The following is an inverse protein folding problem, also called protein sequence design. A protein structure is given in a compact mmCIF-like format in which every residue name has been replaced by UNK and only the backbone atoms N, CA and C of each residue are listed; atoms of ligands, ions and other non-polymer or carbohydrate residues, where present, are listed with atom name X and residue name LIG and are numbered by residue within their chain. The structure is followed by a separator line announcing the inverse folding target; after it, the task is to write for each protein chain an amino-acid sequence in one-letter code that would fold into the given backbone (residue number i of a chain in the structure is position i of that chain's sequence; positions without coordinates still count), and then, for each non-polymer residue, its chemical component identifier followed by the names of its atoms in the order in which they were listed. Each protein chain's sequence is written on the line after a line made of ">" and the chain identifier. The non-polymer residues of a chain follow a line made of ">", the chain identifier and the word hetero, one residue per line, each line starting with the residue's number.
data_IF_251264458987
#
_entry.id   IF_251264458987
#
_cell.length_a   1.000
_cell.length_b   1.000
_cell.length_c   1.000
_cell.angle_alpha   90.00
_cell.angle_beta   90.00
_cell.angle_gamma   90.00
#
_symmetry.space_group_name_H-M   'P 1'
#
loop_
_entity.id
_entity.type
_entity.pdbx_description
1 polymer ?
#
# COMPACT_ATOMS: atom_id res chain seq x y z
N UNK A 1 17.88 31.27 13.44
CA UNK A 1 18.72 29.88 14.22
C UNK A 1 18.58 28.00 13.28
N UNK A 2 18.99 27.73 12.64
CA UNK A 2 19.17 26.72 12.02
C UNK A 2 19.17 24.79 13.10
N UNK A 3 18.21 24.77 13.75
CA UNK A 3 17.88 23.86 14.78
C UNK A 3 18.03 22.74 14.09
N UNK A 4 19.46 22.29 14.65
CA UNK A 4 20.67 21.06 14.04
C UNK A 4 19.44 20.07 15.50
N UNK A 5 18.87 19.23 14.96
CA UNK A 5 18.24 17.92 15.91
C UNK A 5 19.40 17.30 15.92
N UNK A 6 19.55 16.78 17.14
CA UNK A 6 20.29 15.35 17.75
C UNK A 6 20.44 14.92 16.24
N UNK A 7 21.80 14.41 16.42
CA UNK A 7 22.20 13.31 15.56
C UNK A 7 22.52 12.17 16.19
N UNK A 8 22.35 10.38 15.11
CA UNK A 8 22.18 9.77 15.94
C UNK A 8 22.79 8.56 15.04
N UNK A 9 23.57 7.79 15.99
CA UNK A 9 24.23 6.98 15.09
C UNK A 9 24.20 5.46 15.64
N UNK A 10 22.81 4.82 15.73
CA UNK A 10 22.66 3.10 16.41
C UNK A 10 23.63 1.96 15.82
N UNK A 11 24.03 1.09 17.14
CA UNK A 11 24.69 0.53 16.63
C UNK A 11 24.48 -0.81 15.56
N UNK A 12 23.51 -0.74 15.54
CA UNK A 12 22.35 -1.74 15.06
C UNK A 12 21.68 -0.61 13.86
N UNK A 13 21.08 -0.95 13.25
CA UNK A 13 20.02 -0.72 12.14
C UNK A 13 18.71 -0.95 12.34
N UNK A 14 17.89 0.22 12.80
CA UNK A 14 16.69 0.85 13.56
C UNK A 14 15.55 -0.53 12.43
N UNK A 15 14.49 -1.29 13.15
CA UNK A 15 13.44 -1.80 12.88
C UNK A 15 12.10 -0.97 12.58
N UNK A 16 11.51 -0.81 11.83
CA UNK A 16 10.06 -0.28 12.12
C UNK A 16 9.56 -1.39 11.01
N UNK A 17 7.83 -0.95 11.03
CA UNK A 17 6.47 -1.51 10.32
C UNK A 17 6.19 -0.56 9.60
N UNK A 18 5.40 -1.08 7.96
CA UNK A 18 4.74 -0.37 7.41
C UNK A 18 3.88 -1.38 6.99
N UNK A 19 3.02 -0.68 5.95
CA UNK A 19 1.97 -1.48 4.84
C UNK A 19 2.34 -1.11 3.75
N UNK A 20 2.02 -2.18 2.74
CA UNK A 20 2.23 -2.21 1.62
C UNK A 20 1.30 -2.90 0.27
N UNK A 21 1.37 -3.04 -0.54
CA UNK A 21 0.92 -3.84 -1.40
C UNK A 21 2.01 -4.80 -2.43
N UNK A 22 1.82 -5.93 -2.94
CA UNK A 22 2.70 -7.00 -2.86
C UNK A 22 2.53 -6.71 -4.64
N UNK A 23 3.33 -6.78 -5.51
CA UNK A 23 3.46 -6.56 -7.10
C UNK A 23 4.27 -7.29 -7.33
N UNK A 24 3.61 -7.94 -9.27
CA UNK A 24 4.33 -8.70 -9.90
C UNK A 24 4.68 -8.23 -11.06
N UNK A 25 6.12 -8.07 -11.61
CA UNK A 25 5.91 -7.72 -12.88
C UNK A 25 5.57 -8.47 -14.23
N UNK A 26 4.99 -7.91 -15.37
CA UNK A 26 3.99 -8.24 -16.48
C UNK A 26 4.17 -9.17 -17.21
N UNK A 27 5.76 -9.46 -17.25
CA UNK A 27 6.40 -11.29 -17.23
C UNK A 27 6.78 -11.86 -16.20
N UNK A 28 6.13 -11.84 -15.35
CA UNK A 28 6.35 -12.73 -14.17
C UNK A 28 7.80 -12.66 -13.57
N UNK A 29 8.73 -12.88 -13.88
CA UNK A 29 10.19 -12.48 -13.24
C UNK A 29 10.39 -12.34 -12.49
N UNK A 30 9.79 -10.43 -11.87
CA UNK A 30 10.24 -9.66 -10.51
C UNK A 30 8.98 -9.87 -9.95
N UNK A 31 9.46 -9.88 -8.69
CA UNK A 31 8.16 -9.19 -7.28
C UNK A 31 8.93 -8.18 -6.86
N UNK A 32 7.85 -7.63 -5.67
CA UNK A 32 7.87 -6.40 -5.13
C UNK A 32 7.17 -5.99 -4.35
N UNK A 33 6.95 -4.61 -4.65
CA UNK A 33 6.05 -3.84 -3.41
C UNK A 33 5.90 -2.28 -4.13
N UNK A 34 4.26 -2.08 -3.80
CA UNK A 34 4.30 -0.48 -3.53
C UNK A 34 3.40 0.43 -2.74
N UNK A 35 3.82 1.77 -2.58
CA UNK A 35 3.49 1.71 -1.19
C UNK A 35 2.01 2.18 -1.30
N UNK A 36 1.16 2.58 -0.43
CA UNK A 36 -0.10 2.60 0.16
C UNK A 36 -0.41 4.13 -0.40
N UNK A 37 0.05 5.16 0.19
CA UNK A 37 0.24 6.52 -0.37
C UNK A 37 1.06 7.05 -1.56
N UNK A 38 1.24 8.15 -1.37
CA UNK A 38 2.09 9.42 -2.66
C UNK A 38 3.53 7.82 -3.18
N UNK A 39 3.90 7.06 -1.97
CA UNK A 39 4.74 6.12 -2.88
C UNK A 39 4.20 4.57 -3.42
N UNK A 40 3.09 4.89 -3.89
CA UNK A 40 2.08 4.52 -4.15
C UNK A 40 2.52 4.66 -6.04
N UNK A 41 3.03 5.42 -6.27
CA UNK A 41 3.21 5.99 -7.62
C UNK A 41 4.51 4.95 -8.45
N UNK A 42 5.64 4.49 -7.55
CA UNK A 42 6.69 3.75 -7.82
C UNK A 42 7.14 2.67 -7.37
N UNK A 43 6.41 1.35 -7.83
CA UNK A 43 7.26 -0.09 -7.42
C UNK A 43 8.51 -0.02 -6.95
N UNK A 44 8.78 -0.79 -5.78
CA UNK A 44 10.60 -0.76 -5.15
C UNK A 44 10.89 -2.03 -4.88
N UNK A 45 11.86 -2.72 -4.95
CA UNK A 45 12.14 -4.18 -4.73
C UNK A 45 12.61 -4.48 -2.93
N UNK A 46 12.87 -5.65 -2.79
CA UNK A 46 12.76 -6.02 -1.34
C UNK A 46 14.36 -5.00 -0.44
N UNK A 47 15.78 -4.85 -1.15
CA UNK A 47 16.34 -3.93 -0.57
C UNK A 47 16.07 -2.44 -2.25
N UNK A 48 16.00 -1.14 -1.30
CA UNK A 48 16.08 -0.49 -2.37
C UNK A 48 16.18 1.46 -1.82
N UNK A 49 16.82 2.16 -2.37
CA UNK A 49 17.06 3.85 -2.07
C UNK A 49 15.66 4.35 -2.40
N UNK A 50 15.48 5.52 -1.86
CA UNK A 50 14.27 6.24 -1.91
C UNK A 50 14.18 7.11 -3.05
N UNK A 51 13.74 7.76 -3.77
CA UNK A 51 13.65 8.68 -4.58
C UNK A 51 12.73 10.06 -4.21
N UNK A 52 12.92 11.01 -4.96
CA UNK A 52 12.13 12.26 -4.58
C UNK A 52 10.89 11.55 -5.85
N UNK A 53 9.74 11.75 -5.38
CA UNK A 53 8.87 11.79 -6.58
C UNK A 53 8.44 12.66 -6.64
N UNK A 54 8.36 14.41 -6.70
CA UNK A 54 8.31 15.44 -7.67
C UNK A 54 9.68 15.59 -8.20
N UNK A 55 10.43 14.70 -8.58
CA UNK A 55 11.64 14.39 -9.68
C UNK A 55 12.51 15.87 -9.20
N UNK A 56 12.69 16.34 -7.99
CA UNK A 56 13.24 17.59 -7.05
C UNK A 56 15.09 16.94 -7.03
N UNK A 57 15.97 17.50 -7.10
CA UNK A 57 17.03 17.40 -7.16
C UNK A 57 17.70 17.30 -5.70
N UNK A 58 17.86 16.39 -4.74
CA UNK A 58 18.22 16.34 -3.35
C UNK A 58 18.08 15.07 -3.05
N UNK A 59 18.86 14.64 -2.18
CA UNK A 59 18.92 13.09 -1.15
C UNK A 59 18.22 13.12 -0.52
N UNK A 60 17.14 11.81 -0.61
CA UNK A 60 16.34 12.08 0.41
C UNK A 60 17.15 11.03 1.32
N UNK A 61 16.25 11.48 2.99
CA UNK A 61 15.37 11.99 3.35
C UNK A 61 15.54 13.58 3.11
N UNK A 62 14.90 14.35 2.47
CA UNK A 62 15.16 15.70 2.87
C UNK A 62 14.12 16.42 3.80
N UNK A 63 14.33 17.13 4.70
CA UNK A 63 13.83 18.07 5.75
C UNK A 63 12.47 18.35 4.96
N UNK A 64 12.38 19.01 4.51
CA UNK A 64 11.21 19.83 3.35
C UNK A 64 10.76 19.37 2.62
N UNK A 65 10.54 18.08 1.80
CA UNK A 65 10.23 17.80 1.37
C UNK A 65 9.77 16.29 2.11
N UNK A 66 8.47 15.76 1.54
CA UNK A 66 7.96 14.14 2.20
C UNK A 66 8.71 12.86 1.88
N UNK A 67 9.94 13.11 0.61
CA UNK A 67 10.80 12.03 0.24
C UNK A 67 11.25 11.48 0.96
N UNK A 68 11.26 10.05 0.62
CA UNK A 68 11.75 9.25 1.92
C UNK A 68 10.89 7.58 1.91
N UNK A 69 11.02 6.58 1.88
CA UNK A 69 10.42 5.25 2.67
C UNK A 69 9.82 6.08 4.15
N UNK A 70 8.43 5.70 4.71
CA UNK A 70 8.05 5.41 5.67
C UNK A 70 8.12 4.55 6.65
N UNK A 71 8.29 4.39 7.82
CA UNK A 71 7.73 3.18 8.39
C UNK A 71 7.24 3.59 10.09
N UNK A 72 6.52 2.84 10.59
CA UNK A 72 5.91 3.23 12.06
C UNK A 72 7.03 2.47 12.85
N UNK A 73 7.39 2.73 14.30
CA UNK A 73 8.03 2.19 15.34
C UNK A 73 7.75 0.28 15.49
N UNK A 74 5.97 0.83 15.43
CA UNK A 74 5.47 -0.44 16.18
C UNK A 74 4.47 -1.13 15.26
N UNK A 75 4.47 -2.28 15.54
CA UNK A 75 3.70 -3.26 15.01
C UNK A 75 2.42 -3.66 14.85
N UNK A 76 1.84 -3.37 16.09
CA UNK A 76 0.30 -2.96 15.91
C UNK A 76 -0.09 -1.80 15.51
N UNK A 77 0.48 -0.83 15.61
CA UNK A 77 0.16 0.05 14.93
C UNK A 77 0.13 0.31 13.13
N UNK A 78 1.16 -0.38 12.90
CA UNK A 78 1.09 -1.10 11.19
C UNK A 78 -0.21 -1.73 10.97
N UNK A 79 -0.09 -2.46 11.85
CA UNK A 79 -1.42 -3.61 11.72
C UNK A 79 -2.80 -3.12 11.46
N UNK A 80 -2.76 -1.99 12.51
CA UNK A 80 -4.11 -1.42 12.72
C UNK A 80 -4.98 -0.39 11.16
N UNK A 81 -3.70 -0.34 10.55
CA UNK A 81 -3.86 0.65 9.30
C UNK A 81 -4.52 -0.30 8.23
N UNK A 82 -4.04 -1.96 8.28
CA UNK A 82 -4.69 -2.88 7.68
C UNK A 82 -6.86 -2.66 7.85
N UNK A 83 -6.85 -2.48 9.23
CA UNK A 83 -7.97 -2.43 9.07
C UNK A 83 -8.86 -1.42 8.48
N UNK A 84 -8.67 -0.35 7.54
CA UNK A 84 -9.18 0.29 6.79
C UNK A 84 -9.60 -0.29 5.51
N UNK A 85 -10.63 0.46 4.52
CA UNK A 85 -11.33 -0.72 3.97
C UNK A 85 -9.83 -0.49 2.48
N UNK A 86 -9.43 0.85 2.30
CA UNK A 86 -8.77 1.04 1.43
C UNK A 86 -6.98 0.21 1.58
N UNK A 87 -6.69 -0.59 2.44
CA UNK A 87 -5.34 -0.81 3.01
C UNK A 87 -5.92 -2.78 3.07
N UNK A 88 -7.17 -3.19 3.43
CA UNK A 88 -7.21 -4.36 3.65
C UNK A 88 -6.77 -5.53 2.82
N UNK A 89 -6.01 -4.97 1.31
CA UNK A 89 -5.51 -6.03 -0.05
C UNK A 89 -4.05 -5.05 0.56
N UNK A 90 -3.02 -4.87 1.43
CA UNK A 90 -1.98 -4.45 1.52
C UNK A 90 -1.25 -5.67 2.24
N UNK A 91 -0.18 -5.87 2.42
CA UNK A 91 0.67 -6.63 3.46
C UNK A 91 1.53 -5.77 4.54
N UNK A 92 1.82 -6.93 5.72
CA UNK A 92 2.52 -5.86 6.38
C UNK A 92 3.80 -6.08 6.25
N UNK A 93 4.74 -4.92 6.18
CA UNK A 93 6.15 -5.49 6.13
C UNK A 93 6.81 -5.02 7.28
N UNK A 94 7.80 -5.63 7.96
CA UNK A 94 8.66 -5.25 8.50
C UNK A 94 10.14 -5.35 7.90
N UNK A 95 10.91 -4.10 8.11
CA UNK A 95 11.95 -3.29 7.40
C UNK A 95 13.13 -2.90 8.49
N UNK A 96 14.35 -3.20 7.73
CA UNK A 96 15.19 -2.87 8.34
C UNK A 96 15.90 -1.15 7.77
N UNK A 97 15.84 -0.69 8.95
CA UNK A 97 15.84 1.16 8.23
C UNK A 97 17.63 1.22 7.75
N UNK A 98 17.63 1.34 6.54
CA UNK A 98 18.68 1.97 6.14
C UNK A 98 19.51 3.45 5.88
N UNK A 99 20.71 3.38 5.62
CA UNK A 99 21.17 4.75 4.99
C UNK A 99 20.82 5.99 6.23
N UNK A 100 20.56 7.28 5.46
CA UNK A 100 20.25 8.83 6.44
C UNK A 100 18.69 8.29 6.81
N UNK A 101 18.37 8.93 8.08
CA UNK A 101 16.95 8.94 7.94
C UNK A 101 16.52 9.97 9.15
N UNK A 102 15.57 10.13 9.44
CA UNK A 102 14.68 11.24 10.09
C UNK A 102 14.15 10.50 11.21
N UNK A 103 14.25 10.16 12.46
CA UNK A 103 13.19 9.47 13.28
C UNK A 103 12.17 10.39 13.99
N UNK A 104 10.60 10.19 14.10
CA UNK A 104 9.63 10.91 14.40
C UNK A 104 9.39 10.59 15.46
N UNK A 105 8.10 11.05 16.20
CA UNK A 105 7.51 10.02 17.39
C UNK A 105 6.92 8.99 16.93
N UNK A 106 6.29 8.38 16.12
CA UNK A 106 6.01 7.65 15.60
C UNK A 106 6.47 6.54 14.62
N UNK A 107 7.44 7.26 14.26
CA UNK A 107 8.20 6.24 13.38
C UNK A 107 9.54 6.40 12.35
N UNK A 108 9.54 6.37 11.51
CA UNK A 108 11.00 7.13 10.68
C UNK A 108 10.98 7.03 9.22
N UNK A 109 11.54 8.31 8.81
CA UNK A 109 11.49 9.05 7.28
C UNK A 109 12.68 8.70 6.75
N UNK A 110 13.50 7.93 6.05
CA UNK A 110 14.92 6.67 5.74
C UNK A 110 14.86 6.89 3.74
N UNK A 111 16.05 6.90 4.14
CA UNK A 111 16.87 7.12 2.65
C UNK A 111 16.54 5.04 1.79
N UNK A 112 16.83 4.51 2.89
CA UNK A 112 16.77 2.97 2.30
C UNK A 112 16.33 2.08 2.89
N UNK A 113 16.00 0.86 2.37
CA UNK A 113 15.44 -0.24 3.83
C UNK A 113 15.63 -1.62 3.01
N UNK A 114 15.83 -2.68 3.90
CA UNK A 114 15.34 -4.01 3.18
C UNK A 114 14.35 -4.16 4.02
N UNK A 115 13.23 -4.86 3.11
CA UNK A 115 12.13 -5.81 3.72
C UNK A 115 12.62 -6.85 4.39
N UNK A 116 12.40 -7.03 5.30
CA UNK A 116 12.67 -8.51 6.15
C UNK A 116 11.50 -9.87 5.68
N UNK A 117 10.00 -9.01 6.58
CA UNK A 117 9.39 -10.14 6.69
C UNK A 117 8.03 -9.47 5.85
N UNK A 118 7.62 -10.11 5.06
CA UNK A 118 6.02 -9.45 4.50
C UNK A 118 5.02 -10.81 4.82
N UNK A 119 3.62 -10.29 5.84
CA UNK A 119 3.03 -10.94 6.55
C UNK A 119 1.58 -10.48 5.55
N UNK A 120 1.07 -11.79 4.91
CA UNK A 120 -0.33 -11.48 4.12
C UNK A 120 -1.25 -12.04 4.99
N UNK A 121 -2.21 -11.12 4.74
CA UNK A 121 -3.27 -11.28 5.51
C UNK A 121 -4.37 -12.19 4.94
N UNK A 122 -5.53 -12.27 5.65
CA UNK A 122 -6.22 -13.42 5.07
C UNK A 122 -6.90 -12.82 3.82
N UNK A 123 -7.50 -13.88 2.88
CA UNK A 123 -7.57 -14.14 1.80
C UNK A 123 -9.33 -12.48 1.97
N UNK A 124 -9.62 -12.08 0.80
CA UNK A 124 -11.06 -11.66 1.20
C UNK A 124 -12.35 -12.59 1.86
N UNK A 125 -12.33 -13.36 1.45
CA UNK A 125 -13.48 -14.06 1.82
C UNK A 125 -13.13 -14.50 3.85
N UNK A 126 -11.85 -14.39 4.07
CA UNK A 126 -11.58 -14.96 5.46
C UNK A 126 -10.51 -15.72 5.39
N UNK A 127 -10.48 -16.25 4.80
CA UNK A 127 -9.91 -17.73 4.99
C UNK A 127 -8.30 -17.32 4.52
N UNK A 128 -7.58 -18.64 5.42
CA UNK A 128 -6.08 -18.60 5.20
C UNK A 128 -5.54 -18.36 3.74
N UNK A 129 -4.21 -17.19 3.83
CA UNK A 129 -4.10 -16.96 2.32
C UNK A 129 -2.81 -17.84 2.24
N UNK A 130 -2.94 -18.63 0.89
CA UNK A 130 -1.88 -19.75 0.23
C UNK A 130 -1.03 -19.12 -0.57
N UNK A 131 -1.44 -18.34 -1.63
CA UNK A 131 -0.95 -17.55 -2.36
C UNK A 131 -1.58 -15.83 -2.86
N UNK A 132 -0.85 -15.02 -3.16
CA UNK A 132 -1.23 -13.62 -4.24
C UNK A 132 -1.64 -13.39 -4.85
N UNK A 133 -2.84 -13.17 -5.21
CA UNK A 133 -3.24 -13.73 -6.78
C UNK A 133 -4.09 -12.09 -7.02
N UNK A 134 -4.14 -11.74 -8.23
CA UNK A 134 -4.76 -10.38 -9.13
C UNK A 134 -5.72 -9.81 -8.26
N UNK A 135 -5.21 -8.51 -8.05
CA UNK A 135 -6.31 -7.85 -7.34
C UNK A 135 -7.26 -7.50 -7.98
N UNK A 136 -7.04 -7.22 -9.45
CA UNK A 136 -7.74 -6.28 -10.58
C UNK A 136 -7.33 -4.76 -10.65
N UNK A 137 -6.04 -4.80 -10.40
CA UNK A 137 -5.67 -3.42 -10.31
C UNK A 137 -4.11 -3.56 -10.46
N UNK A 138 -3.31 -2.64 -11.21
CA UNK A 138 -1.99 -2.33 -11.11
C UNK A 138 -1.37 -0.81 -11.68
N UNK A 139 -0.21 -1.17 -12.73
CA UNK A 139 0.54 -0.03 -12.75
C UNK A 139 0.89 -0.16 -14.36
N UNK A 140 1.55 0.46 -15.11
CA UNK A 140 2.10 -0.25 -16.45
C UNK A 140 2.95 -0.61 -15.95
N UNK A 141 3.52 -2.25 -16.58
CA UNK A 141 4.41 -3.22 -16.35
C UNK A 141 4.13 -4.00 -14.88
N UNK A 142 3.15 -3.66 -14.39
CA UNK A 142 3.00 -4.36 -13.01
C UNK A 142 1.99 -4.59 -12.73
N UNK A 143 1.32 -5.95 -11.79
CA UNK A 143 0.23 -6.24 -11.53
C UNK A 143 0.48 -6.02 -9.78
N UNK A 144 -0.60 -5.58 -9.22
CA UNK A 144 -1.40 -5.76 -7.84
C UNK A 144 -1.44 -6.98 -7.65
N UNK A 145 -1.27 -7.35 -6.54
CA UNK A 145 -1.84 -9.00 -5.88
C UNK A 145 -2.24 -8.52 -4.53
N UNK A 146 -3.35 -9.22 -4.30
CA UNK A 146 -3.89 -9.61 -3.23
C UNK A 146 -4.25 -10.59 -2.58
N UNK A 147 -4.25 -11.04 -1.44
CA UNK A 147 -4.20 -12.42 -0.50
C UNK A 147 -5.41 -13.46 -1.01
N UNK A 148 -4.87 -14.32 -1.26
CA UNK A 148 -6.08 -15.53 -2.34
C UNK A 148 -6.04 -17.23 -0.88
N UNK A 149 -6.55 -17.67 -0.82
CA UNK A 149 -6.96 -19.09 -0.69
C UNK A 149 -7.10 -19.90 -1.07
N UNK A 150 -7.15 -21.08 -1.22
CA UNK A 150 -7.12 -22.22 -1.92
C UNK A 150 -8.19 -22.22 -3.21
N UNK A 151 -9.20 -21.62 -2.65
CA UNK A 151 -10.79 -21.85 -3.29
C UNK A 151 -10.78 -20.48 -4.13
N UNK A 152 -10.07 -19.36 -3.85
CA UNK A 152 -10.46 -17.83 -4.37
C UNK A 152 -9.21 -18.13 -5.32
N UNK A 153 -8.65 -18.63 -5.21
CA UNK A 153 -7.25 -18.54 -6.30
C UNK A 153 -7.50 -18.81 -7.75
N UNK A 154 -8.30 -20.03 -7.45
CA UNK A 154 -8.72 -20.43 -8.66
C UNK A 154 -8.91 -19.37 -10.53
N UNK A 155 -8.66 -19.74 -11.33
CA UNK A 155 -8.92 -18.84 -12.41
C UNK A 155 -7.98 -17.54 -12.45
N UNK A 156 -7.70 -16.94 -11.72
CA UNK A 156 -6.29 -15.89 -11.20
C UNK A 156 -4.88 -16.21 -11.70
N UNK A 157 -3.95 -15.11 -11.88
CA UNK A 157 -3.15 -14.93 -12.34
C UNK A 157 -2.74 -14.78 -10.53
N UNK A 158 -1.84 -15.75 -10.32
CA UNK A 158 -1.09 -16.15 -9.02
C UNK A 158 -0.15 -16.31 -9.27
N UNK A 159 0.88 -16.69 -7.81
CA UNK A 159 2.05 -16.68 -7.13
C UNK A 159 1.97 -17.20 -5.68
N UNK A 160 2.40 -18.52 -5.40
CA UNK A 160 2.61 -18.99 -4.27
C UNK A 160 3.19 -17.79 -3.22
N UNK A 161 2.56 -18.11 -1.85
CA UNK A 161 3.59 -17.18 -1.30
C UNK A 161 5.25 -17.62 -1.29
N UNK A 162 5.96 -18.49 -1.03
CA UNK A 162 7.34 -18.82 -1.52
C UNK A 162 7.58 -18.84 -2.76
N UNK A 163 6.92 -18.66 -3.92
CA UNK A 163 7.64 -18.59 -5.06
C UNK A 163 7.44 -16.57 -5.41
N UNK A 164 6.70 -15.91 -4.42
CA UNK A 164 6.52 -14.47 -4.29
C UNK A 164 7.98 -14.23 -3.38
N UNK A 165 8.80 -14.85 -2.78
CA UNK A 165 9.55 -14.56 -2.04
C UNK A 165 10.64 -14.91 -2.69
N UNK A 166 11.10 -16.17 -3.70
CA UNK A 166 11.98 -16.15 -3.94
C UNK A 166 12.23 -15.23 -5.62
N UNK A 167 11.29 -14.65 -6.78
CA UNK A 167 10.83 -14.05 -6.90
C UNK A 167 11.19 -12.17 -6.39
N UNK A 168 11.26 -11.90 -5.84
CA UNK A 168 11.43 -10.94 -4.90
C UNK A 168 13.11 -10.58 -4.43
N UNK A 169 13.29 -11.87 -3.83
CA UNK A 169 14.79 -12.04 -4.11
C UNK A 169 15.45 -11.64 -2.30
N UNK A 170 16.91 -11.35 -2.50
CA UNK A 170 17.31 -11.05 -0.99
C UNK A 170 16.78 -11.18 -0.01
N UNK A 171 16.87 -12.73 0.38
CA UNK A 171 16.27 -13.50 1.63
C UNK A 171 14.77 -13.04 2.03
N UNK A 172 14.15 -12.33 1.36
CA UNK A 172 12.62 -11.87 1.81
C UNK A 172 11.81 -13.17 2.25
N UNK A 173 11.44 -13.15 3.61
CA UNK A 173 10.41 -14.22 4.03
C UNK A 173 8.78 -13.75 3.66
N UNK A 174 8.58 -14.46 3.45
CA UNK A 174 6.99 -14.17 3.12
C UNK A 174 5.75 -15.01 4.13
N UNK A 175 5.25 -14.80 4.59
CA UNK A 175 4.38 -15.69 5.98
C UNK A 175 2.67 -15.49 5.59
N UNK A 176 1.84 -16.16 5.79
CA UNK A 176 0.71 -16.02 6.21
C UNK A 176 0.39 -15.24 7.13
N UNK A 177 -0.47 -14.67 7.93
CA UNK A 177 -1.21 -14.23 9.10
C UNK A 177 -1.63 -15.50 9.82
N UNK A 178 -0.97 -14.97 11.08
CA UNK A 178 -2.12 -16.18 11.83
C UNK A 178 -3.35 -16.38 11.59
N UNK A 179 -4.23 -17.08 11.88
CA UNK A 179 -5.92 -16.95 11.78
C UNK A 179 -6.32 -16.56 12.98
N UNK A 180 -6.66 -15.19 13.18
CA UNK A 180 -7.38 -14.60 14.17
C UNK A 180 -8.25 -15.70 14.52
N UNK A 181 -8.40 -16.68 15.39
CA UNK A 181 -9.75 -17.39 15.78
C UNK A 181 -10.36 -16.34 16.56
N UNK A 182 -11.81 -16.50 16.72
CA UNK A 182 -12.45 -15.12 17.53
C UNK A 182 -11.92 -15.85 18.76
N UNK A 183 -11.79 -15.17 19.42
CA UNK A 183 -11.57 -14.98 21.35
C UNK A 183 -13.09 -16.47 21.57
N UNK A 184 -12.80 -17.39 21.92
CA UNK A 184 -14.06 -18.78 21.98
C UNK A 184 -14.83 -18.32 23.52
N UNK A 185 -16.25 -17.47 23.08
CA UNK A 185 -16.82 -17.28 23.73
C UNK A 185 -17.23 -18.75 24.08
N UNK A 186 -16.88 -19.17 25.62
CA UNK A 186 -17.03 -20.64 26.17
C UNK A 186 -18.44 -20.11 26.70
N UNK A 187 -19.75 -20.95 25.91
CA UNK A 187 -20.64 -21.46 26.37
C UNK A 187 -21.05 -22.26 25.35
N UNK A 188 -21.99 -23.42 25.89
CA UNK A 188 -22.28 -24.22 24.59
C UNK A 188 -23.85 -24.28 24.08
N UNK A 189 -24.17 -24.83 23.31
CA UNK A 189 -25.50 -25.43 22.55
C UNK A 189 -26.76 -26.05 23.44
N UNK A 190 -27.70 -25.51 23.73
CA UNK A 190 -28.86 -26.03 22.24
C UNK A 190 -30.23 -25.88 22.52
N UNK A 191 -31.48 -25.95 22.27
CA UNK A 191 -31.84 -25.63 20.35
C UNK A 191 -32.39 -24.48 20.17
N UNK A 192 -33.14 -25.25 18.97
CA UNK A 192 -34.29 -24.23 17.98
C UNK A 192 -35.99 -24.29 18.45
N UNK A 193 -35.98 -22.65 17.71
CA UNK A 193 -37.35 -22.57 17.41
C UNK A 193 -37.99 -21.71 16.67
N UNK A 194 -38.50 -21.85 15.49
CA UNK A 194 -39.65 -20.97 14.71
C UNK A 194 -39.10 -19.73 14.44
N UNK A 195 -39.04 -19.74 12.68
CA UNK A 195 -39.11 -18.01 11.62
C UNK A 195 -41.03 -17.84 11.93
N UNK A 196 -41.37 -16.68 11.36
CA UNK A 196 -41.68 -16.74 9.98
C UNK A 196 -40.68 -15.35 9.62
N UNK A 197 -41.26 -15.55 8.00
CA UNK A 197 -40.88 -14.48 6.85
C UNK A 197 -41.30 -13.08 6.60
N UNK A 198 -40.38 -12.20 6.36
CA UNK A 198 -40.62 -11.04 5.07
C UNK A 198 -40.19 -10.28 4.95
N UNK A 199 -39.77 -10.16 3.35
CA UNK A 199 -38.54 -9.46 2.85
C UNK A 199 -38.03 -9.72 1.72
N UNK A 200 -38.16 -9.56 0.57
CA UNK A 200 -37.62 -9.91 -0.20
C UNK A 200 -35.82 -9.29 -0.71
N UNK A 201 -34.54 -9.78 -1.30
CA UNK A 201 -33.82 -9.05 -2.18
C UNK A 201 -33.34 -7.99 -1.54
N UNK A 202 -32.05 -7.96 -1.20
CA UNK A 202 -31.02 -6.59 -1.75
C UNK A 202 -29.49 -7.31 -1.77
N UNK A 203 -28.56 -7.26 -2.77
CA UNK A 203 -27.20 -7.43 -2.80
C UNK A 203 -26.24 -6.67 -2.09
N UNK A 204 -25.47 -7.12 -1.25
CA UNK A 204 -24.54 -6.01 -0.47
C UNK A 204 -23.89 -5.12 -1.42
N UNK A 205 -25.00 -3.99 -0.77
CA UNK A 205 -24.65 -2.42 -1.62
C UNK A 205 -23.37 -1.76 -1.85
N UNK A 206 -23.14 -1.42 -2.61
CA UNK A 206 -21.70 -0.93 -3.18
C UNK A 206 -22.12 0.64 -2.03
N UNK A 207 -20.50 0.98 -2.51
CA UNK A 207 -20.83 2.65 -1.73
C UNK A 207 -21.97 3.67 -1.41
N UNK A 208 -22.03 3.25 0.08
CA UNK A 208 -23.37 4.52 0.46
C UNK A 208 -23.51 5.39 -0.30
N UNK A 209 -24.21 6.41 -0.84
CA UNK A 209 -24.80 7.29 -1.47
C UNK A 209 -23.76 8.47 -1.37
N UNK A 210 -23.51 8.67 0.17
CA UNK A 210 -22.69 10.04 0.61
C UNK A 210 -21.48 9.80 0.52
N UNK A 211 -20.93 8.26 0.48
CA UNK A 211 -19.21 7.97 -0.11
C UNK A 211 -19.27 8.31 -1.80
N UNK A 212 -20.42 7.96 -2.13
CA UNK A 212 -20.07 8.12 -3.77
C UNK A 212 -20.08 9.52 -4.11
N UNK A 213 -21.17 10.06 -3.72
CA UNK A 213 -21.17 11.74 -3.52
C UNK A 213 -19.62 12.29 -3.19
N UNK A 214 -19.36 11.90 -2.28
CA UNK A 214 -17.51 12.53 -1.49
C UNK A 214 -16.50 12.16 -2.57
N UNK A 215 -16.84 10.82 -3.64
CA UNK A 215 -15.65 10.29 -4.51
C UNK A 215 -15.98 11.09 -5.66
N UNK A 216 -17.74 10.93 -5.73
CA UNK A 216 -17.59 12.55 -7.40
C UNK A 216 -16.94 13.65 -6.80
N UNK A 217 -17.56 14.27 -5.93
CA UNK A 217 -16.61 15.25 -5.52
C UNK A 217 -14.99 15.62 -5.60
N UNK A 218 -14.82 14.81 -5.58
CA UNK A 218 -13.11 14.73 -5.39
C UNK A 218 -12.93 14.27 -6.98
N UNK A 219 -13.31 13.26 -7.81
CA UNK A 219 -13.31 13.92 -9.36
C UNK A 219 -13.35 14.88 -9.87
N UNK A 220 -14.47 15.27 -9.36
CA UNK A 220 -14.84 16.28 -9.92
C UNK A 220 -13.93 17.94 -9.75
N UNK A 221 -13.27 17.91 -8.26
CA UNK A 221 -12.13 18.95 -8.23
C UNK A 221 -11.01 18.36 -8.97
N UNK A 222 -10.79 17.42 -8.94
CA UNK A 222 -9.50 17.05 -10.34
C UNK A 222 -9.92 17.22 -11.70
N UNK A 223 -10.76 17.11 -12.31
CA UNK A 223 -10.91 17.17 -13.29
C UNK A 223 -11.06 18.79 -13.85
N UNK A 224 -11.08 19.88 -12.26
CA UNK A 224 -11.12 21.62 -12.72
C UNK A 224 -9.69 21.86 -12.67
N UNK A 225 -8.96 21.04 -11.75
CA UNK A 225 -7.21 21.20 -11.77
C UNK A 225 -6.73 21.05 -13.11
N UNK A 226 -7.32 20.08 -13.66
CA UNK A 226 -6.92 19.79 -15.12
C UNK A 226 -7.32 20.71 -16.05
N UNK A 227 -8.22 21.05 -16.41
CA UNK A 227 -9.13 22.06 -16.92
C UNK A 227 -8.29 23.60 -16.68
N UNK A 228 -7.82 24.03 -15.51
CA UNK A 228 -7.03 25.07 -14.94
C UNK A 228 -5.47 25.08 -15.67
N UNK A 229 -4.70 23.58 -15.16
CA UNK A 229 -3.72 23.65 -16.12
C UNK A 229 -3.98 23.78 -17.61
N UNK A 230 -4.47 23.19 -18.41
CA UNK A 230 -4.50 22.92 -19.81
C UNK A 230 -4.82 24.58 -19.99
N UNK A 231 -5.80 25.62 -19.79
CA UNK A 231 -6.10 26.89 -20.12
C UNK A 231 -4.74 27.79 -19.85
N UNK A 232 -4.03 27.61 -18.67
CA UNK A 232 -2.49 27.71 -18.90
C UNK A 232 -2.17 27.88 -19.98
N UNK A 233 -1.43 26.60 -20.23
CA UNK A 233 -1.14 26.31 -21.37
C UNK A 233 -1.12 26.43 -22.37
N UNK A 234 -2.68 27.06 -23.14
CA UNK A 234 -3.36 27.63 -24.20
C UNK A 234 -2.94 28.98 -23.98
N UNK A 235 -2.98 29.74 -22.64
CA UNK A 235 -2.71 30.99 -22.97
C UNK A 235 -1.14 31.45 -23.15
N UNK A 236 -0.52 30.38 -22.95
CA UNK A 236 1.33 30.44 -23.60
C UNK A 236 1.23 30.05 -25.16
N UNK A 237 0.51 29.41 -25.93
CA UNK A 237 0.45 29.38 -27.64
C UNK A 237 -0.16 30.41 -27.85
N UNK A 238 -0.83 31.09 -26.85
CA UNK A 238 -1.30 32.76 -28.20
C UNK A 238 -0.56 34.14 -28.16
N UNK A 239 0.80 34.13 -27.37
CA UNK A 239 1.48 34.88 -27.39
C UNK A 239 2.67 35.64 -27.91
N UNK A 240 2.69 34.54 -29.39
CA UNK A 240 3.77 34.40 -30.25
C UNK A 240 3.88 35.08 -31.46
N UNK A 241 3.01 35.56 -32.04
CA UNK A 241 2.76 36.15 -33.23
C UNK A 241 2.17 37.49 -33.07
N UNK A 242 3.00 38.47 -33.21
CA UNK A 242 2.82 39.77 -33.24
C UNK A 242 4.25 40.64 -33.22
N UNK A 243 4.47 41.03 -34.42
CA UNK A 243 5.71 41.48 -34.74
C UNK A 243 6.93 41.54 -35.69
N UNK A 244 6.58 41.10 -36.80
CA UNK A 244 7.42 41.79 -37.82
C UNK A 244 7.10 42.09 -39.01
N UNK A 245 6.17 42.85 -39.47
CA UNK A 245 6.84 43.86 -40.47
C UNK A 245 6.18 45.92 -40.39
#
# INVERSE_FOLDING_TARGET
>A
MRLRLPTEHPAEPPTGYKIAHPVLSQDGARAGFTGVSLGGALPYGVVSDASCLYGRRHRPPARLCDCGFHCVHDRAAAEALLCTAEHRGAVLLEVTVLGAYIRFEHGFRYARQRVRTATVGPCGCGAPAVALADAGWGRPGRLALAAACAGCVRGRTSVTLTAFARLAGEGLRVVAAPAVAPAASATAAAPASASPTVGAAALPDGLGVPELVAEAALLQARLDWFQSQLARLGEHGTGGTAGRD
#
